data_IF_803403061080
#
_entry.id   IF_803403061080
#
_cell.length_a   1.000
_cell.length_b   1.000
_cell.length_c   1.000
_cell.angle_alpha   90.00
_cell.angle_beta   90.00
_cell.angle_gamma   90.00
#
_symmetry.space_group_name_H-M   'P 1'
#
loop_
_entity.id
_entity.type
_entity.pdbx_description
1 polymer ?
#
# COMPACT_ATOMS: atom_id res chain seq x y z
N UNK A 1 6.25 13.31 18.10
CA UNK A 1 6.21 12.11 17.59
C UNK A 1 6.41 12.07 16.35
N UNK A 2 6.65 11.26 15.56
CA UNK A 2 6.86 10.90 14.27
C UNK A 2 5.51 9.74 13.89
N UNK A 3 4.39 10.61 13.30
CA UNK A 3 3.76 9.78 12.83
C UNK A 3 3.86 8.23 12.55
N UNK A 4 3.30 6.79 12.98
CA UNK A 4 3.87 6.02 12.56
C UNK A 4 3.06 5.73 10.92
N UNK A 5 4.49 5.37 9.99
CA UNK A 5 4.12 5.40 8.58
C UNK A 5 3.19 4.00 8.76
N UNK A 6 1.55 3.48 8.40
CA UNK A 6 0.71 3.05 8.17
C UNK A 6 1.36 2.95 6.41
N UNK A 7 1.44 1.16 5.82
CA UNK A 7 1.31 1.49 4.24
C UNK A 7 0.03 1.79 4.16
N UNK A 8 -0.25 2.53 2.41
CA UNK A 8 -1.14 3.00 2.42
C UNK A 8 -1.68 0.92 2.02
N UNK A 9 -3.40 1.30 1.50
CA UNK A 9 -4.03 0.04 1.19
C UNK A 9 -4.21 -0.49 -0.36
N UNK A 10 -4.17 -1.28 -0.48
CA UNK A 10 -5.27 -2.36 -1.80
C UNK A 10 -5.70 -1.16 -2.85
N UNK A 11 -6.99 -0.95 -1.98
CA UNK A 11 -7.70 -0.25 -2.41
C UNK A 11 -7.06 1.60 -3.06
N UNK A 12 -6.26 2.26 -2.27
CA UNK A 12 -5.21 3.34 -2.11
C UNK A 12 -4.17 3.27 -3.40
N UNK A 13 -4.10 2.00 -3.23
CA UNK A 13 -3.01 1.71 -4.39
C UNK A 13 -3.68 2.01 -5.75
N UNK A 14 -4.98 1.24 -6.09
CA UNK A 14 -6.21 0.99 -6.99
C UNK A 14 -6.08 2.54 -7.44
N UNK A 15 -6.55 3.27 -6.86
CA UNK A 15 -6.95 4.49 -6.43
C UNK A 15 -6.20 5.54 -7.33
N UNK A 16 -4.99 5.38 -7.07
CA UNK A 16 -3.79 6.22 -6.88
C UNK A 16 -3.26 5.95 -8.75
N UNK A 17 -3.21 4.58 -9.25
CA UNK A 17 -2.65 3.92 -10.43
C UNK A 17 -4.05 4.33 -11.39
N UNK A 18 -5.63 4.19 -11.10
CA UNK A 18 -6.47 4.61 -12.39
C UNK A 18 -6.63 6.10 -12.09
N UNK A 19 -5.84 6.93 -11.24
CA UNK A 19 -6.11 8.47 -11.37
C UNK A 19 -4.84 8.70 -12.52
N UNK A 20 -3.49 8.10 -12.21
CA UNK A 20 -2.47 8.38 -12.71
C UNK A 20 -3.16 7.67 -14.49
N UNK A 21 -3.70 6.83 -15.02
CA UNK A 21 -3.85 6.79 -16.10
C UNK A 21 -4.86 7.66 -16.70
N UNK A 22 -5.89 8.21 -15.74
CA UNK A 22 -7.09 8.69 -16.55
C UNK A 22 -6.36 10.92 -16.69
N UNK A 23 -5.41 11.08 -15.34
CA UNK A 23 -5.16 12.25 -15.37
C UNK A 23 -3.87 12.77 -15.19
N UNK A 24 -2.82 11.93 -15.36
CA UNK A 24 -1.66 12.39 -15.24
C UNK A 24 -0.99 11.84 -16.80
N UNK A 25 -1.55 11.60 -17.97
CA UNK A 25 -1.03 10.38 -18.69
C UNK A 25 0.75 9.83 -18.80
N UNK A 26 0.59 8.69 -17.24
CA UNK A 26 1.11 8.21 -17.06
C UNK A 26 2.32 9.11 -16.26
N UNK A 27 2.53 10.62 -16.08
CA UNK A 27 3.31 11.51 -15.54
C UNK A 27 3.42 10.99 -13.99
N UNK A 28 4.02 9.90 -13.34
CA UNK A 28 3.96 10.05 -11.73
C UNK A 28 4.11 10.82 -10.71
N UNK A 29 5.19 11.48 -11.39
CA UNK A 29 5.18 13.11 -10.47
C UNK A 29 4.45 13.42 -9.89
N UNK A 30 3.15 13.72 -10.89
CA UNK A 30 1.88 14.10 -10.73
C UNK A 30 1.23 13.78 -9.60
N UNK A 31 1.10 12.57 -9.95
CA UNK A 31 0.17 11.64 -8.71
C UNK A 31 1.03 11.81 -7.07
N UNK A 32 2.26 12.01 -6.81
CA UNK A 32 3.10 12.15 -6.15
C UNK A 32 2.66 13.83 -5.09
N UNK A 33 2.50 14.41 -6.41
CA UNK A 33 1.85 16.74 -5.80
C UNK A 33 0.07 16.22 -5.46
N UNK A 34 -0.58 15.30 -6.24
CA UNK A 34 -1.81 15.56 -6.47
C UNK A 34 -2.29 14.57 -4.92
N UNK A 35 -1.54 13.42 -4.54
CA UNK A 35 -2.46 12.93 -3.60
C UNK A 35 -1.69 13.05 -2.17
N UNK A 36 0.01 13.78 -2.12
CA UNK A 36 0.44 14.67 -0.85
C UNK A 36 -0.44 15.60 -0.38
N UNK A 37 -1.06 16.39 -1.37
CA UNK A 37 -1.53 18.02 -1.24
C UNK A 37 -3.20 17.84 -1.50
N UNK A 38 -4.07 16.77 -1.98
CA UNK A 38 -5.12 16.46 -1.85
C UNK A 38 -5.45 15.19 -0.58
N UNK A 39 -4.68 14.86 -0.22
CA UNK A 39 -5.24 13.38 0.47
C UNK A 39 -4.12 13.59 1.86
N UNK A 40 -3.38 13.98 1.79
CA UNK A 40 -2.38 14.41 2.89
C UNK A 40 -1.63 12.40 2.94
N UNK A 41 -1.57 11.96 2.03
CA UNK A 41 -0.62 10.99 2.33
C UNK A 41 0.97 11.08 2.27
N UNK A 42 1.18 10.04 2.90
CA UNK A 42 2.95 10.30 3.40
C UNK A 42 3.23 9.24 2.26
N UNK A 43 3.37 9.40 1.28
CA UNK A 43 3.51 8.34 0.11
C UNK A 43 5.34 9.54 -0.50
N UNK A 44 6.63 8.42 -0.97
CA UNK A 44 7.55 8.98 -2.00
C UNK A 44 6.91 8.65 -3.41
N UNK A 45 7.69 9.72 -4.11
CA UNK A 45 7.59 8.98 -6.28
C UNK A 45 8.30 7.57 -5.92
N UNK A 46 9.46 7.45 -4.76
CA UNK A 46 9.92 5.67 -5.27
C UNK A 46 8.41 4.53 -4.90
N UNK A 47 7.57 5.26 -4.56
CA UNK A 47 6.54 4.13 -4.15
C UNK A 47 5.25 4.63 -4.86
N UNK A 48 5.14 5.14 -5.67
CA UNK A 48 4.14 5.48 -6.75
C UNK A 48 4.83 4.60 -8.22
N UNK A 49 6.22 4.68 -8.57
CA UNK A 49 7.05 4.28 -9.31
C UNK A 49 6.65 2.61 -8.92
N UNK A 50 7.13 2.19 -7.83
CA UNK A 50 6.79 0.52 -7.67
C UNK A 50 5.42 0.00 -7.85
N UNK A 51 4.48 1.14 -7.67
CA UNK A 51 3.26 0.40 -7.58
C UNK A 51 2.81 0.59 -9.17
N UNK A 52 2.91 1.49 -9.96
CA UNK A 52 2.91 1.40 -11.33
C UNK A 52 4.09 0.62 -12.12
N UNK A 53 4.80 0.52 -11.81
CA UNK A 53 5.64 -1.22 -12.33
C UNK A 53 5.38 -2.35 -11.77
N UNK A 54 4.49 -2.85 -10.62
CA UNK A 54 3.43 -3.91 -10.55
C UNK A 54 2.22 -3.53 -10.24
N UNK A 55 1.71 -2.64 -11.42
CA UNK A 55 0.23 -1.98 -11.39
C UNK A 55 -0.88 -3.03 -11.81
N UNK A 56 -0.33 -4.12 -12.55
CA UNK A 56 -1.51 -5.50 -12.62
C UNK A 56 -1.43 -6.33 -11.61
N UNK A 57 -0.73 -6.57 -10.82
CA UNK A 57 -0.38 -7.13 -9.61
C UNK A 57 -1.61 -6.58 -8.84
N UNK A 58 -1.43 -5.34 -8.53
CA UNK A 58 -2.10 -4.73 -7.74
C UNK A 58 -3.53 -4.24 -7.95
N UNK A 59 -3.70 -4.42 -9.12
CA UNK A 59 -4.98 -4.51 -9.40
C UNK A 59 -6.06 -5.79 -9.69
N UNK A 60 -5.00 -6.86 -9.56
CA UNK A 60 -5.37 -8.37 -9.30
C UNK A 60 -5.74 -8.42 -7.69
N UNK A 61 -5.24 -7.71 -6.96
CA UNK A 61 -5.33 -7.87 -5.38
C UNK A 61 -6.71 -7.51 -5.28
N UNK A 62 -6.79 -7.90 -3.72
CA UNK A 62 -8.29 -7.72 -2.83
C UNK A 62 -7.70 -6.23 -2.23
N UNK A 63 -8.75 -5.65 -2.96
CA UNK A 63 -8.98 -4.43 -2.03
C UNK A 63 -8.33 -4.15 -0.60
N UNK A 64 -8.87 -5.17 0.54
CA UNK A 64 -8.75 -5.14 1.63
C UNK A 64 -7.72 -5.31 2.41
N UNK A 65 -6.14 -6.07 1.38
CA UNK A 65 -5.30 -5.99 1.72
C UNK A 65 -4.31 -4.70 1.57
N UNK A 66 -3.21 -4.96 2.68
CA UNK A 66 -2.34 -3.92 2.43
C UNK A 66 -0.89 -3.98 1.68
N UNK A 67 -0.87 -4.87 0.96
CA UNK A 67 -0.01 -5.79 0.81
C UNK A 67 -0.41 -6.74 -0.30
N UNK A 68 1.05 -7.09 -1.71
CA UNK A 68 0.65 -8.02 -2.57
C UNK A 68 1.32 -9.30 -1.84
N UNK A 69 0.34 -10.03 -1.94
CA UNK A 69 0.68 -11.53 -1.85
C UNK A 69 1.90 -11.80 -2.50
N UNK A 70 2.50 -12.43 -1.94
CA UNK A 70 3.85 -13.65 -2.23
C UNK A 70 5.29 -12.64 -2.49
N UNK A 71 5.50 -11.36 -1.97
CA UNK A 71 6.22 -10.45 -2.23
C UNK A 71 7.33 -10.89 -1.08
N UNK A 72 7.10 -12.09 -0.01
CA UNK A 72 8.20 -12.61 0.48
C UNK A 72 8.06 -14.45 0.07
N UNK A 73 8.96 -14.98 1.24
CA UNK A 73 8.94 -16.04 1.27
C UNK A 73 7.93 -16.74 1.10
N UNK A 74 7.53 -18.04 0.39
CA UNK A 74 6.20 -18.82 0.30
C UNK A 74 5.36 -18.94 1.59
N UNK A 75 4.40 -18.18 1.99
CA UNK A 75 3.62 -18.35 3.06
C UNK A 75 3.34 -20.05 3.16
N UNK A 76 3.21 -20.37 4.40
CA UNK A 76 2.48 -21.88 4.68
C UNK A 76 1.09 -21.94 4.61
N UNK A 77 0.18 -20.75 4.87
CA UNK A 77 -1.20 -20.56 4.92
C UNK A 77 -1.38 -18.80 4.13
N UNK A 78 -1.02 -18.94 3.41
CA UNK A 78 -0.71 -17.32 2.59
C UNK A 78 -2.34 -16.39 3.04
N UNK A 79 -3.32 -16.66 2.78
CA UNK A 79 -4.57 -15.51 3.31
C UNK A 79 -4.40 -14.94 4.97
N UNK A 80 -4.21 -16.36 5.72
CA UNK A 80 -3.83 -15.96 7.25
C UNK A 80 -3.03 -15.38 7.39
N UNK A 81 -1.88 -15.34 6.91
CA UNK A 81 -0.59 -15.05 7.03
C UNK A 81 -0.46 -13.35 6.70
N UNK A 82 -1.53 -13.50 5.83
CA UNK A 82 -1.50 -11.89 5.25
C UNK A 82 -2.44 -11.16 5.63
N UNK A 83 -3.68 -11.67 6.34
CA UNK A 83 -4.91 -10.95 6.86
C UNK A 83 -3.78 -10.54 9.05
N UNK A 84 -2.92 -11.97 9.21
CA UNK A 84 -2.76 -11.46 10.67
C UNK A 84 -1.58 -10.90 10.73
N UNK A 85 -0.74 -10.04 9.51
CA UNK A 85 0.11 -8.98 9.32
C UNK A 85 -0.41 -7.47 9.27
N UNK A 86 -1.33 -8.10 8.60
CA UNK A 86 -2.55 -7.10 8.76
C UNK A 86 -2.48 -6.05 10.03
N UNK A 87 -3.37 -7.01 10.69
CA UNK A 87 -3.88 -6.69 12.06
C UNK A 87 -2.08 -6.42 12.63
N UNK A 88 -1.43 -7.23 12.55
CA UNK A 88 -0.34 -6.60 13.54
C UNK A 88 -0.10 -5.19 12.91
N UNK A 89 0.27 -4.72 11.96
CA UNK A 89 0.32 -3.79 11.52
C UNK A 89 -0.71 -2.41 12.26
N UNK A 90 -1.98 -3.09 12.43
CA UNK A 90 -2.77 -1.99 12.80
C UNK A 90 -2.46 -1.95 14.13
N UNK A 91 -2.68 -2.71 15.05
CA UNK A 91 -2.13 -2.69 16.52
C UNK A 91 -0.83 -2.10 16.70
N UNK A 92 -0.02 -2.56 16.04
CA UNK A 92 1.43 -1.45 16.34
C UNK A 92 1.20 0.26 15.85
N UNK A 93 0.23 0.35 15.01
CA UNK A 93 0.01 1.57 14.60
C UNK A 93 -1.01 2.20 15.74
N UNK A 94 -1.74 1.46 16.72
CA UNK A 94 -2.36 2.16 17.90
C UNK A 94 -0.82 2.08 19.07
N UNK A 95 0.05 1.54 19.25
CA UNK A 95 1.05 1.60 20.52
C UNK A 95 0.86 0.52 21.04
N UNK A 96 0.37 -0.82 20.47
CA UNK A 96 -0.29 -2.16 21.25
C UNK A 96 1.52 -3.08 21.02
N UNK A 97 2.44 -3.45 22.07
CA UNK A 97 2.86 -4.55 22.04
C UNK A 97 2.56 -5.64 21.42
N UNK A 98 2.96 -5.66 20.14
CA UNK A 98 2.58 -7.26 19.52
C UNK A 98 3.54 -8.56 18.99
N UNK A 99 4.04 -9.27 19.59
CA UNK A 99 4.90 -10.20 19.04
C UNK A 99 4.34 -11.13 17.44
N UNK A 100 5.57 -11.19 17.42
CA UNK A 100 5.63 -11.61 15.79
C UNK A 100 6.16 -13.79 15.91
N UNK A 101 5.34 -14.03 17.42
CA UNK A 101 5.50 -15.69 17.74
C UNK A 101 4.03 -16.39 16.90
#
# INVERSE_FOLDING_TARGET
MPSQRVPESIAEKKEALDWIDRYADGVLSRAFSHFAAKKGWKISAAQIRYWYKNREAIRQASSDLLRLRGAGARPRLGEIEDMLFDEIVYRRSEHHKVSRQ
#
